data_IF_592957935949
#
_entry.id   IF_592957935949
#
_cell.length_a   1.000
_cell.length_b   1.000
_cell.length_c   1.000
_cell.angle_alpha   90.00
_cell.angle_beta   90.00
_cell.angle_gamma   90.00
#
_symmetry.space_group_name_H-M   'P 1'
#
loop_
_entity.id
_entity.type
_entity.pdbx_description
1 polymer ?
#
# COMPACT_ATOMS: atom_id res chain seq x y z
N UNK A 1 10.88 3.73 17.74
CA UNK A 1 10.54 4.47 17.48
C UNK A 1 8.56 4.40 16.85
N UNK A 2 8.08 5.13 17.51
CA UNK A 2 6.77 4.96 17.15
C UNK A 2 6.14 5.26 15.93
N UNK A 3 5.59 4.52 14.99
CA UNK A 3 5.73 4.80 13.76
C UNK A 3 4.72 6.23 13.60
N UNK A 4 4.03 6.56 14.56
CA UNK A 4 3.70 7.84 14.67
C UNK A 4 4.77 8.87 14.61
N UNK A 5 4.97 8.96 15.18
CA UNK A 5 6.30 9.78 15.49
C UNK A 5 7.32 10.25 14.07
N UNK A 6 7.47 9.01 13.42
CA UNK A 6 7.99 9.11 12.31
C UNK A 6 7.42 9.66 10.96
N UNK A 7 5.75 9.49 11.31
CA UNK A 7 5.06 10.20 9.85
C UNK A 7 5.14 11.60 10.18
N UNK A 8 4.68 11.58 11.87
CA UNK A 8 4.40 13.60 11.69
C UNK A 8 5.54 14.56 11.22
N UNK A 9 6.88 14.04 10.82
CA UNK A 9 6.98 15.15 10.03
C UNK A 9 6.59 15.61 8.68
N UNK A 10 6.68 14.50 7.82
CA UNK A 10 5.84 14.06 6.92
C UNK A 10 4.45 14.68 6.74
N UNK A 11 3.30 14.51 7.56
CA UNK A 11 2.18 14.84 8.02
C UNK A 11 2.17 16.46 8.06
N UNK A 12 3.24 16.98 8.65
CA UNK A 12 3.12 18.64 8.95
C UNK A 12 3.64 19.22 7.93
N UNK A 13 4.60 18.41 6.91
CA UNK A 13 5.55 19.31 6.46
C UNK A 13 4.64 19.01 4.64
N UNK A 14 3.78 18.06 4.91
CA UNK A 14 3.71 17.16 3.57
C UNK A 14 4.40 17.29 2.17
N UNK A 15 5.68 17.27 2.88
CA UNK A 15 6.85 17.34 1.20
C UNK A 15 7.07 16.22 1.13
N UNK A 16 7.57 15.98 -0.44
CA UNK A 16 8.26 14.43 -1.19
C UNK A 16 9.28 13.92 -0.17
N UNK A 17 10.11 15.32 0.21
CA UNK A 17 11.17 14.81 0.52
C UNK A 17 11.09 14.21 1.75
N UNK A 18 10.13 14.69 2.59
CA UNK A 18 9.95 13.57 3.95
C UNK A 18 9.52 12.42 3.99
N UNK A 19 8.70 12.50 2.77
CA UNK A 19 8.15 11.15 2.19
C UNK A 19 9.13 9.99 1.89
N UNK A 20 10.00 10.63 1.44
CA UNK A 20 10.79 9.55 0.24
C UNK A 20 11.88 9.37 1.33
N UNK A 21 12.13 10.17 2.83
CA UNK A 21 12.93 9.97 3.56
C UNK A 21 12.24 9.40 4.38
N UNK A 22 11.13 8.31 4.40
CA UNK A 22 10.80 7.42 5.08
C UNK A 22 11.04 5.84 4.60
N UNK A 23 11.61 5.24 6.28
CA UNK A 23 11.91 3.82 6.42
C UNK A 23 11.57 3.13 5.26
N UNK A 24 11.63 1.96 4.75
CA UNK A 24 11.34 0.68 3.97
C UNK A 24 10.54 -0.02 5.68
N UNK A 25 10.78 0.00 6.63
CA UNK A 25 9.88 -0.75 7.86
C UNK A 25 8.07 0.12 8.08
N UNK A 26 8.14 0.92 7.36
CA UNK A 26 7.32 1.69 7.36
C UNK A 26 6.58 2.27 5.94
N UNK A 27 7.11 2.55 4.99
CA UNK A 27 6.51 2.82 3.58
C UNK A 27 7.24 1.44 2.50
N UNK A 28 6.44 1.38 1.84
CA UNK A 28 6.82 0.79 0.37
C UNK A 28 6.36 1.53 -0.64
N UNK A 29 7.49 1.12 -1.26
CA UNK A 29 7.15 1.76 -2.51
C UNK A 29 7.28 0.83 -4.36
N UNK A 30 6.75 0.91 -4.79
CA UNK A 30 5.84 -0.06 -6.48
C UNK A 30 6.21 0.72 -7.52
N UNK A 31 7.34 0.66 -8.46
CA UNK A 31 7.59 1.06 -9.75
C UNK A 31 6.18 0.20 -10.54
N UNK A 32 6.45 1.24 -11.86
CA UNK A 32 5.15 0.37 -12.61
C UNK A 32 5.12 -0.92 -13.45
N UNK A 33 6.83 -1.18 -13.17
CA UNK A 33 7.28 -2.20 -13.65
C UNK A 33 7.36 -3.45 -12.77
N UNK A 34 6.86 -3.30 -11.11
CA UNK A 34 7.03 -3.97 -10.42
C UNK A 34 6.14 -5.74 -10.28
N UNK A 35 6.71 -6.86 -10.36
CA UNK A 35 6.21 -7.75 -10.16
C UNK A 35 4.90 -8.22 -8.94
N UNK A 36 4.14 -8.88 -8.70
CA UNK A 36 2.93 -8.69 -8.45
C UNK A 36 3.41 -9.02 -7.15
N UNK A 37 3.83 -10.41 -6.78
CA UNK A 37 4.60 -10.97 -5.68
C UNK A 37 5.07 -10.19 -4.80
N UNK A 38 5.72 -9.38 -5.88
CA UNK A 38 7.61 -8.65 -5.10
C UNK A 38 6.44 -7.07 -4.03
N UNK A 39 5.59 -7.28 -4.68
CA UNK A 39 4.57 -5.72 -4.18
C UNK A 39 3.68 -6.38 -2.74
N UNK A 40 3.81 -7.75 -2.61
CA UNK A 40 3.24 -8.17 -1.32
C UNK A 40 4.38 -8.77 -0.74
N UNK A 41 6.09 -8.68 -0.89
CA UNK A 41 6.77 -8.88 0.09
C UNK A 41 7.79 -7.67 0.08
N UNK A 42 7.39 -6.34 -0.24
CA UNK A 42 7.35 -5.07 0.58
C UNK A 42 6.05 -4.90 1.46
N UNK A 43 5.24 -5.16 1.37
CA UNK A 43 3.74 -4.91 2.44
C UNK A 43 4.36 -5.74 3.73
N UNK A 44 4.65 -7.18 3.54
CA UNK A 44 5.25 -7.82 4.50
C UNK A 44 6.46 -7.21 5.00
N UNK A 45 7.32 -6.85 5.14
CA UNK A 45 8.44 -6.12 5.20
C UNK A 45 8.34 -4.86 6.09
N UNK A 46 7.33 -4.35 5.62
CA UNK A 46 6.83 -3.20 6.48
C UNK A 46 5.49 -3.83 7.47
N UNK A 47 4.77 -4.16 7.67
CA UNK A 47 3.95 -4.56 8.85
C UNK A 47 4.43 -6.25 9.54
N UNK A 48 5.59 -6.57 8.88
CA UNK A 48 6.57 -8.04 9.36
C UNK A 48 5.78 -8.61 10.16
N UNK A 49 4.49 -9.62 9.89
CA UNK A 49 3.65 -10.62 10.72
C UNK A 49 4.43 -11.82 10.64
N UNK A 50 5.44 -12.43 9.67
CA UNK A 50 6.19 -12.89 9.32
C UNK A 50 5.13 -14.79 9.02
N UNK A 51 4.04 -14.01 8.22
CA UNK A 51 2.87 -15.23 7.90
C UNK A 51 1.98 -14.42 6.53
N UNK A 52 2.52 -13.08 6.17
CA UNK A 52 2.21 -12.87 4.88
C UNK A 52 3.23 -13.61 3.80
N UNK A 53 2.98 -13.96 2.44
CA UNK A 53 3.52 -14.27 1.68
C UNK A 53 2.89 -14.18 0.14
N UNK A 54 3.74 -14.44 -0.88
CA UNK A 54 2.68 -14.85 -2.74
C UNK A 54 3.80 -15.27 -3.13
N UNK A 55 2.42 -16.32 -4.06
CA UNK A 55 3.73 -16.71 -5.52
C UNK A 55 2.30 -16.57 -6.62
N UNK A 56 3.51 -16.42 -7.45
CA UNK A 56 2.74 -16.49 -9.21
C UNK A 56 2.64 -17.61 -9.06
N UNK A 57 1.20 -18.09 -10.10
CA UNK A 57 0.89 -19.15 -10.91
C UNK A 57 0.06 -19.03 -11.89
N UNK A 58 -0.01 -20.20 -12.68
CA UNK A 58 -0.74 -20.49 -13.71
C UNK A 58 -2.16 -21.13 -13.83
N UNK A 59 -3.05 -20.84 -14.23
CA UNK A 59 -4.57 -21.82 -14.67
C UNK A 59 -5.19 -21.98 -16.35
N UNK A 60 -4.69 -22.76 -16.62
CA UNK A 60 -4.33 -22.22 -17.77
C UNK A 60 -3.50 -21.20 -18.94
N UNK A 61 -4.33 -20.45 -19.57
CA UNK A 61 -3.89 -19.01 -20.08
C UNK A 61 -3.76 -18.51 -19.14
N UNK A 62 -4.44 -18.04 -18.29
CA UNK A 62 -4.06 -16.65 -17.09
C UNK A 62 -3.35 -17.11 -15.66
N UNK A 63 -2.87 -15.99 -15.86
CA UNK A 63 -1.96 -15.85 -14.23
C UNK A 63 -2.50 -15.32 -13.48
N UNK A 64 -2.53 -15.87 -12.16
CA UNK A 64 -2.88 -16.03 -10.76
C UNK A 64 -2.14 -15.44 -9.99
N UNK A 65 -2.36 -14.52 -8.46
CA UNK A 65 -1.68 -14.52 -7.66
C UNK A 65 -2.18 -15.03 -6.47
N UNK A 66 -1.27 -15.69 -5.62
CA UNK A 66 -1.76 -16.52 -4.72
C UNK A 66 -1.23 -16.17 -3.39
N UNK A 67 -2.22 -15.56 -2.96
CA UNK A 67 -1.59 -14.65 -1.36
C UNK A 67 -1.93 -15.64 0.06
N UNK A 68 -1.30 -16.05 0.79
CA UNK A 68 -1.24 -16.50 1.66
C UNK A 68 -0.98 -15.47 3.47
N UNK A 69 -1.82 -15.64 3.91
CA UNK A 69 -2.18 -14.75 5.25
C UNK A 69 -2.81 -15.40 6.00
N UNK A 70 -1.69 -15.75 7.56
CA UNK A 70 -2.01 -15.94 8.90
C UNK A 70 -2.41 -17.60 8.45
N UNK A 71 -3.77 -18.49 8.96
CA UNK A 71 -3.93 -19.62 7.88
C UNK A 71 -4.74 -19.82 6.96
N UNK A 72 -5.02 -18.75 6.47
CA UNK A 72 -5.61 -18.55 5.04
C UNK A 72 -5.06 -18.29 4.09
N UNK A 73 -5.73 -19.07 2.86
CA UNK A 73 -4.89 -18.69 1.33
C UNK A 73 -6.11 -18.04 0.40
N UNK A 74 -5.76 -17.03 -0.19
CA UNK A 74 -6.57 -16.29 -1.07
C UNK A 74 -5.79 -15.83 -2.62
N UNK A 75 -6.57 -16.50 -3.70
CA UNK A 75 -6.12 -16.58 -5.10
C UNK A 75 -6.84 -15.70 -5.59
N UNK A 76 -6.56 -14.91 -7.03
CA UNK A 76 -6.94 -13.68 -7.65
C UNK A 76 -6.33 -14.19 -9.00
N UNK A 77 -6.77 -13.79 -10.04
CA UNK A 77 -6.50 -13.36 -11.17
C UNK A 77 -6.03 -11.58 -11.42
N UNK A 78 -4.99 -11.81 -11.84
CA UNK A 78 -4.20 -10.70 -11.58
C UNK A 78 -3.31 -9.79 -12.35
N UNK A 79 -3.57 -8.91 -13.10
CA UNK A 79 -2.51 -9.01 -14.36
C UNK A 79 -2.03 -7.33 -14.20
N UNK A 80 -1.97 -5.89 -13.76
CA UNK A 80 -1.21 -5.02 -13.27
C UNK A 80 -1.47 -5.12 -11.73
N UNK A 81 -0.91 -3.42 -11.32
CA UNK A 81 -0.39 -3.09 -10.12
C UNK A 81 -1.35 -2.81 -9.35
N UNK A 82 -2.63 -2.24 -10.01
CA UNK A 82 -3.93 -1.74 -9.68
C UNK A 82 -4.43 -2.82 -8.19
N UNK A 83 -4.80 -3.99 -9.41
CA UNK A 83 -5.94 -5.08 -9.03
C UNK A 83 -4.67 -5.97 -7.42
N UNK A 84 -3.46 -5.78 -7.77
CA UNK A 84 -2.59 -6.38 -6.47
C UNK A 84 -2.60 -5.28 -5.87
N UNK A 85 -2.98 -4.35 -5.47
CA UNK A 85 -2.86 -3.75 -4.52
C UNK A 85 -4.26 -3.58 -3.58
N UNK A 86 -5.26 -3.41 -4.75
CA UNK A 86 -6.17 -3.81 -4.31
C UNK A 86 -6.60 -4.90 -3.58
N UNK A 87 -6.12 -6.04 -3.86
CA UNK A 87 -6.58 -7.56 -3.59
C UNK A 87 -5.74 -7.61 -2.38
N UNK A 88 -4.42 -7.10 -2.19
CA UNK A 88 -3.47 -7.27 -1.47
C UNK A 88 -4.00 -6.56 0.28
N UNK A 89 -4.89 -5.12 -0.16
CA UNK A 89 -5.28 -4.39 0.86
C UNK A 89 -6.48 -5.22 1.18
N UNK A 90 -7.53 -5.94 0.56
CA UNK A 90 -8.44 -6.41 0.77
C UNK A 90 -8.35 -8.14 1.73
N UNK A 91 -6.86 -8.67 1.62
CA UNK A 91 -6.62 -9.69 2.34
C UNK A 91 -5.98 -9.43 3.74
N UNK A 92 -5.77 -8.00 3.73
CA UNK A 92 -4.97 -7.69 4.94
C UNK A 92 -5.97 -7.36 5.91
N UNK A 93 -7.37 -7.04 5.62
CA UNK A 93 -8.43 -6.62 6.72
C UNK A 93 -9.02 -7.46 6.97
N UNK A 94 -9.23 -6.91 8.79
CA UNK A 94 -9.19 -6.08 9.09
C UNK A 94 -8.37 -5.70 9.96
N UNK A 95 -6.92 -6.48 9.89
CA UNK A 95 -5.79 -6.43 10.82
C UNK A 95 -5.03 -4.99 10.53
N UNK A 96 -4.96 -5.06 8.74
CA UNK A 96 -4.27 -3.56 8.58
C UNK A 96 -5.00 -3.09 7.03
N UNK A 97 -4.80 -1.67 6.99
CA UNK A 97 -4.99 -0.97 5.91
C UNK A 97 -3.95 0.10 5.36
N UNK A 98 -3.68 -0.97 3.86
CA UNK A 98 -3.06 -0.02 3.08
C UNK A 98 -3.86 1.29 2.29
N UNK A 99 -3.01 2.66 2.51
CA UNK A 99 -3.57 3.74 2.13
C UNK A 99 -2.33 3.97 0.72
N UNK A 100 -2.84 4.50 0.06
CA UNK A 100 -2.03 4.95 -1.28
C UNK A 100 -1.41 6.71 -0.77
N UNK A 101 -0.03 7.39 -1.07
CA UNK A 101 0.51 7.97 -0.73
C UNK A 101 0.33 9.39 -1.69
N UNK A 102 -0.28 10.45 -1.21
CA UNK A 102 -0.69 11.39 -2.67
C UNK A 102 0.29 11.86 -2.82
N UNK A 103 1.40 12.13 -1.99
CA UNK A 103 2.13 13.08 -2.68
C UNK A 103 3.62 12.52 -3.31
N UNK A 104 2.82 11.17 -3.77
CA UNK A 104 3.60 10.49 -4.35
C UNK A 104 2.61 10.31 -6.38
N UNK A 105 1.82 10.63 -6.30
CA UNK A 105 0.93 10.64 -7.10
C UNK A 105 1.62 11.32 -8.70
N UNK A 106 1.35 10.83 -9.84
CA UNK A 106 2.12 11.09 -10.84
C UNK A 106 3.39 10.47 -11.17
N UNK A 107 4.20 9.88 -10.44
CA UNK A 107 5.21 9.05 -10.53
C UNK A 107 5.35 8.01 -11.01
N UNK A 108 6.53 7.37 -11.68
CA UNK A 108 6.38 6.21 -12.34
C UNK A 108 6.81 5.18 -11.48
N UNK A 109 7.13 5.25 -9.82
CA UNK A 109 7.10 4.80 -8.81
C UNK A 109 6.38 5.44 -7.91
N UNK A 110 5.28 5.08 -7.01
CA UNK A 110 4.30 4.89 -6.23
C UNK A 110 4.46 4.40 -4.58
N UNK A 111 3.80 5.52 -3.51
CA UNK A 111 4.03 5.01 -2.09
C UNK A 111 2.61 4.54 -1.74
N UNK A 112 3.04 3.41 -0.57
CA UNK A 112 1.92 2.66 0.36
C UNK A 112 2.15 3.06 1.12
N UNK A 113 1.29 2.80 2.60
CA UNK A 113 1.43 3.07 3.94
C UNK A 113 0.43 1.79 4.53
N UNK A 114 1.27 0.62 4.74
CA UNK A 114 0.26 -0.11 5.66
C UNK A 114 0.53 -0.01 7.05
N UNK A 115 -0.29 -0.04 7.43
CA UNK A 115 -0.86 0.14 8.63
C UNK A 115 -1.70 -0.16 9.85
N UNK A 116 -1.65 -0.76 10.41
CA UNK A 116 -2.74 -1.22 11.95
C UNK A 116 -3.84 -0.44 11.68
N UNK A 117 -5.48 -0.86 12.10
CA UNK A 117 -6.17 -0.26 12.71
C UNK A 117 -6.01 0.57 13.82
N UNK A 118 -5.37 0.16 14.39
CA UNK A 118 -4.76 1.10 15.84
C UNK A 118 -4.05 2.09 15.90
N UNK A 119 -2.80 2.08 14.59
CA UNK A 119 -1.95 2.71 13.87
C UNK A 119 -3.04 3.93 13.40
N UNK A 120 -3.47 3.51 12.35
CA UNK A 120 -4.27 5.12 11.81
C UNK A 120 -5.01 5.41 12.62
N UNK A 121 -5.98 4.87 13.70
CA UNK A 121 -6.60 5.76 14.49
C UNK A 121 -5.56 6.38 15.77
N UNK A 122 -4.81 5.97 15.87
CA UNK A 122 -3.67 6.95 16.49
C UNK A 122 -3.32 8.02 15.93
N UNK A 123 -3.02 7.65 14.64
CA UNK A 123 -2.23 9.26 13.62
C UNK A 123 -4.02 10.43 13.32
N UNK A 124 -5.20 9.58 13.54
CA UNK A 124 -6.00 10.16 13.51
C UNK A 124 -6.53 10.97 14.64
N UNK A 125 -6.42 10.47 15.85
CA UNK A 125 -6.85 11.50 16.92
C UNK A 125 -5.18 12.31 16.96
N UNK A 126 -4.24 12.37 16.42
CA UNK A 126 -3.21 13.20 16.43
C UNK A 126 -3.12 14.63 15.31
N UNK A 127 -3.73 14.24 14.76
CA UNK A 127 -3.45 14.77 13.41
C UNK A 127 -5.25 15.41 12.99
N UNK A 128 -6.16 14.46 12.92
CA UNK A 128 -7.36 14.87 12.44
C UNK A 128 -7.57 14.20 11.00
N UNK A 129 -9.06 13.12 10.71
CA UNK A 129 -9.13 12.55 9.43
C UNK A 129 -8.48 13.53 8.61
N UNK A 130 -9.05 14.50 8.63
CA UNK A 130 -9.40 15.68 7.00
C UNK A 130 -7.56 15.53 6.69
N UNK A 131 -6.63 15.69 7.14
CA UNK A 131 -5.62 15.97 7.16
C UNK A 131 -5.27 14.32 6.69
N UNK A 132 -5.32 13.55 7.24
CA UNK A 132 -4.79 12.29 6.35
C UNK A 132 -5.59 12.11 5.17
N UNK A 133 -6.76 11.77 5.51
CA UNK A 133 -7.46 11.73 3.83
C UNK A 133 -7.27 12.65 2.81
N UNK A 134 -6.40 14.01 3.24
CA UNK A 134 -5.83 14.51 2.35
C UNK A 134 -4.48 14.23 1.68
N UNK A 135 -3.75 13.47 2.55
CA UNK A 135 -2.27 12.95 2.41
C UNK A 135 -2.40 11.16 1.66
N UNK A 136 -3.45 10.41 2.48
CA UNK A 136 -3.18 9.16 2.11
C UNK A 136 -4.69 8.48 1.87
N UNK A 137 -5.04 8.32 0.13
CA UNK A 137 -5.68 7.39 0.00
C UNK A 137 -6.00 6.49 0.50
N UNK A 138 -7.79 5.80 0.73
CA UNK A 138 -8.11 4.82 1.11
C UNK A 138 -8.72 3.90 -0.23
N UNK A 139 -7.69 2.99 -0.46
CA UNK A 139 -7.56 1.91 -1.18
C UNK A 139 -8.82 0.99 -1.35
N UNK A 140 -9.60 1.44 -2.67
CA UNK A 140 -11.17 0.20 -2.50
C UNK A 140 -10.88 -0.15 -4.35
N UNK A 141 -12.12 -1.17 -4.43
CA UNK A 141 -11.99 -1.39 -5.69
C UNK A 141 -12.24 -0.87 -7.10
N UNK A 142 -12.68 0.37 -6.89
CA UNK A 142 -12.29 1.42 -8.27
C UNK A 142 -11.14 2.73 -7.92
N UNK A 143 -10.14 2.44 -7.20
CA UNK A 143 -9.17 3.27 -6.55
C UNK A 143 -8.46 2.96 -7.67
N UNK A 144 -7.55 3.93 -9.00
CA UNK A 144 -6.73 4.00 -9.69
C UNK A 144 -5.44 4.71 -9.34
N UNK A 145 -4.48 3.91 -9.13
CA UNK A 145 -2.94 4.49 -8.97
C UNK A 145 -1.87 4.17 -10.10
N UNK A 146 -1.49 3.63 -10.79
CA UNK A 146 -0.93 2.94 -11.86
C UNK A 146 -1.57 3.67 -13.51
N UNK A 147 -3.42 2.78 -13.30
CA UNK A 147 -4.06 3.53 -14.43
C UNK A 147 -4.88 4.44 -14.46
N UNK A 148 -4.12 5.71 -13.80
CA UNK A 148 -4.57 6.79 -13.65
C UNK A 148 -4.89 7.54 -14.99
N UNK A 149 -5.43 8.14 -15.97
CA UNK A 149 -5.31 8.62 -17.06
C UNK A 149 -5.08 9.84 -16.88
N UNK A 150 -3.86 10.78 -17.23
CA UNK A 150 -3.58 12.11 -17.44
C UNK A 150 -3.74 12.77 -18.35
N UNK A 151 -4.90 13.89 -18.18
CA UNK A 151 -5.47 14.03 -19.43
C UNK A 151 -4.22 15.49 -19.56
N UNK A 152 -3.16 15.41 -20.55
CA UNK A 152 -2.49 16.79 -20.42
C UNK A 152 -3.15 17.77 -21.52
N UNK A 153 -3.68 18.97 -20.68
CA UNK A 153 -4.12 19.65 -21.72
C UNK A 153 -3.00 20.17 -22.67
#
# INVERSE_FOLDING_TARGET
>A
MNKADTLKKYIETESFEELSALNSQLIFWVDWREEDDAIVEYCEKCINTGTLNAEMGYSGDELLLTIKYKDQVFTEKVMDRDPTLIFLNRVLQPDYEIRFCKGSDGSDTLAFLPLSKAEWLELENIHGKEKLDDLFEVINQDTQMFSKEWDFE
#
